data_IF_275077660782
#
_entry.id   IF_275077660782
#
_cell.length_a   1.000
_cell.length_b   1.000
_cell.length_c   1.000
_cell.angle_alpha   90.00
_cell.angle_beta   90.00
_cell.angle_gamma   90.00
#
_symmetry.space_group_name_H-M   'P 1'
#
loop_
_entity.id
_entity.type
_entity.pdbx_description
1 polymer ?
#
# COMPACT_ATOMS: atom_id res chain seq x y z
N UNK A 1 -8.14 8.67 -0.77
CA UNK A 1 -8.22 7.52 0.12
C UNK A 1 -7.28 6.63 0.32
N UNK A 2 -6.23 6.46 -0.68
CA UNK A 2 -4.80 6.18 -0.11
C UNK A 2 -4.34 6.62 0.75
N UNK A 3 -3.88 7.96 1.58
CA UNK A 3 -3.47 8.64 1.89
C UNK A 3 -3.83 8.34 3.28
N UNK A 4 -5.18 7.97 3.44
CA UNK A 4 -5.83 7.69 5.09
C UNK A 4 -5.37 6.22 5.10
N UNK A 5 -5.36 5.51 4.18
CA UNK A 5 -5.02 4.24 4.69
C UNK A 5 -3.94 4.15 5.54
N UNK A 6 -2.63 4.97 4.70
CA UNK A 6 -1.36 4.69 5.33
C UNK A 6 -0.90 5.35 6.16
N UNK A 7 -2.39 6.47 6.39
CA UNK A 7 -1.25 7.75 7.51
C UNK A 7 -1.39 6.81 8.89
N UNK A 8 -1.51 6.19 9.74
CA UNK A 8 -2.21 5.79 11.07
C UNK A 8 -1.52 3.78 11.15
N UNK A 9 -0.78 3.70 9.53
CA UNK A 9 -0.34 2.10 9.68
C UNK A 9 1.36 2.67 9.07
N UNK A 10 1.64 2.40 10.28
CA UNK A 10 1.82 1.61 11.58
C UNK A 10 1.28 2.19 12.51
N UNK A 11 0.88 2.33 13.63
CA UNK A 11 0.05 3.44 14.56
C UNK A 11 1.11 4.69 14.88
N UNK A 12 0.81 5.75 14.43
CA UNK A 12 1.14 6.94 14.83
C UNK A 12 0.65 8.04 15.69
N UNK A 13 -0.37 7.48 16.24
CA UNK A 13 -1.30 7.90 17.20
C UNK A 13 -2.09 8.97 16.75
N UNK A 14 -2.60 8.68 15.31
CA UNK A 14 -3.48 9.49 14.46
C UNK A 14 -5.11 8.73 14.63
N UNK A 15 -5.72 9.72 15.42
CA UNK A 15 -7.10 8.96 15.26
C UNK A 15 -7.93 9.59 14.27
N UNK A 16 -9.54 9.40 14.07
CA UNK A 16 -10.04 9.81 13.39
C UNK A 16 -10.98 11.03 13.49
N UNK A 17 -10.33 11.61 14.43
CA UNK A 17 -11.04 13.10 14.99
C UNK A 17 -10.08 14.07 14.21
N UNK A 18 -8.74 13.21 14.64
CA UNK A 18 -7.29 14.41 14.12
C UNK A 18 -7.43 14.40 12.24
N UNK A 19 -7.78 12.82 11.65
CA UNK A 19 -8.35 12.78 10.06
C UNK A 19 -9.35 13.77 9.80
N UNK A 20 -10.51 13.60 10.32
CA UNK A 20 -11.61 14.72 10.33
C UNK A 20 -11.17 16.11 9.90
N UNK A 21 -10.91 16.79 11.24
CA UNK A 21 -9.91 18.11 11.07
C UNK A 21 -9.15 18.64 10.48
N UNK A 22 -8.28 17.31 9.79
CA UNK A 22 -7.57 17.75 8.41
C UNK A 22 -7.64 17.85 7.31
N UNK A 23 -8.99 16.94 7.27
CA UNK A 23 -9.20 16.77 6.11
C UNK A 23 -10.39 18.04 5.76
N UNK A 24 -10.99 18.48 6.76
CA UNK A 24 -12.03 19.57 6.69
C UNK A 24 -11.14 20.77 6.31
N UNK A 25 -9.81 21.06 7.05
CA UNK A 25 -8.50 21.77 6.72
C UNK A 25 -8.18 21.82 5.40
N UNK A 26 -7.94 20.31 4.39
CA UNK A 26 -7.50 20.43 2.73
C UNK A 26 -8.78 20.48 2.09
N UNK A 27 -9.60 20.44 2.65
CA UNK A 27 -10.99 20.90 1.77
C UNK A 27 -10.91 22.92 1.86
N UNK A 28 -11.12 23.12 2.89
CA UNK A 28 -11.07 24.87 2.92
C UNK A 28 -9.90 25.46 2.35
N UNK A 29 -8.89 24.95 1.92
CA UNK A 29 -7.71 25.21 2.01
C UNK A 29 -7.43 24.91 0.28
N UNK A 30 -8.20 24.35 -0.71
CA UNK A 30 -8.53 23.62 -1.86
C UNK A 30 -6.79 23.13 -1.99
N UNK A 31 -6.47 22.29 -0.94
CA UNK A 31 -5.58 21.28 -0.88
C UNK A 31 -5.86 19.84 -0.95
N UNK A 32 -5.05 18.94 -1.38
CA UNK A 32 -5.41 17.74 -1.40
C UNK A 32 -4.84 17.09 0.32
N UNK A 33 -5.03 16.25 0.94
CA UNK A 33 -4.88 16.00 2.11
C UNK A 33 -3.29 15.69 2.41
N UNK A 34 -2.33 15.03 1.52
CA UNK A 34 -1.31 15.14 1.81
C UNK A 34 -0.04 16.13 1.69
N UNK A 35 -1.07 17.38 0.84
CA UNK A 35 -0.15 18.51 0.94
C UNK A 35 -0.57 19.31 2.28
N UNK A 36 -1.46 18.59 3.32
CA UNK A 36 -2.00 19.23 4.73
C UNK A 36 -0.78 18.85 5.69
N UNK A 37 -0.51 18.02 5.36
CA UNK A 37 0.30 16.60 6.10
C UNK A 37 1.53 17.39 6.88
N UNK A 38 2.29 18.61 6.11
CA UNK A 38 2.94 19.18 7.27
C UNK A 38 2.50 20.75 7.70
N UNK A 39 1.25 21.38 7.42
CA UNK A 39 0.15 22.28 7.79
C UNK A 39 -0.79 21.37 8.50
N UNK A 40 -0.12 20.73 9.69
CA UNK A 40 -1.00 19.95 10.80
C UNK A 40 -1.10 21.25 12.08
N UNK A 41 -0.47 21.96 12.56
CA UNK A 41 -0.50 23.09 13.58
C UNK A 41 -1.91 24.15 12.88
N UNK A 42 -2.29 24.42 11.95
CA UNK A 42 -3.17 25.17 10.84
C UNK A 42 -4.18 24.46 11.06
N UNK A 43 -4.57 23.26 11.21
CA UNK A 43 -5.26 22.01 11.20
C UNK A 43 -6.14 21.87 12.24
N UNK A 44 -5.30 22.84 13.63
CA UNK A 44 -5.86 22.56 15.10
C UNK A 44 -5.47 21.16 15.55
N UNK A 45 -4.24 20.43 15.10
CA UNK A 45 -4.79 18.84 15.48
C UNK A 45 -3.38 19.01 16.60
N UNK A 46 -3.45 18.05 17.10
CA UNK A 46 -2.74 17.61 18.67
C UNK A 46 -1.27 17.72 17.93
N UNK A 47 -0.55 18.58 18.85
CA UNK A 47 1.30 19.00 18.77
C UNK A 47 1.66 17.23 18.44
N UNK A 48 1.47 15.74 18.97
CA UNK A 48 1.59 14.53 18.89
C UNK A 48 1.50 14.00 16.91
N UNK A 49 0.05 14.64 16.67
CA UNK A 49 -0.29 14.53 15.63
C UNK A 49 0.34 15.16 14.33
N UNK A 50 0.49 16.32 14.54
CA UNK A 50 1.96 17.37 13.84
C UNK A 50 2.63 16.29 13.50
N UNK A 51 3.46 16.66 14.66
CA UNK A 51 4.88 15.85 14.74
C UNK A 51 4.91 14.47 13.19
N UNK A 52 3.90 13.13 13.57
CA UNK A 52 3.65 11.89 13.18
C UNK A 52 3.47 12.43 11.75
N UNK A 53 2.19 13.48 11.46
CA UNK A 53 2.08 13.69 10.25
C UNK A 53 3.30 14.49 9.53
N UNK A 54 4.30 15.29 9.79
CA UNK A 54 5.52 16.14 9.56
C UNK A 54 6.35 14.72 9.02
N UNK A 55 6.47 14.14 9.71
CA UNK A 55 7.12 13.00 9.79
C UNK A 55 6.85 12.49 8.72
N UNK A 56 5.94 11.75 7.92
CA UNK A 56 5.02 11.47 6.88
C UNK A 56 4.91 12.02 5.71
N UNK A 57 4.72 13.41 6.11
CA UNK A 57 5.72 14.17 4.72
C UNK A 57 6.72 14.32 4.31
N UNK A 58 7.52 14.33 5.41
CA UNK A 58 9.01 14.53 5.09
C UNK A 58 9.35 12.67 4.79
N UNK A 59 9.04 11.89 5.28
CA UNK A 59 9.00 10.15 4.19
C UNK A 59 8.28 10.05 2.66
N UNK A 60 7.14 10.75 2.17
CA UNK A 60 6.56 11.03 0.70
C UNK A 60 7.67 11.86 0.12
N UNK A 61 7.72 12.77 0.62
CA UNK A 61 8.89 14.18 -0.52
C UNK A 61 10.26 13.20 -0.55
N UNK A 62 10.77 12.76 0.26
CA UNK A 62 11.52 11.93 0.11
C UNK A 62 12.06 10.79 -0.68
N UNK A 63 10.97 10.00 -0.97
CA UNK A 63 10.57 8.48 -1.23
C UNK A 63 10.17 9.50 -3.11
N UNK A 64 9.34 10.86 -3.41
CA UNK A 64 9.62 11.31 -4.63
C UNK A 64 10.46 11.77 -5.16
N UNK A 65 11.77 12.32 -4.15
CA UNK A 65 13.25 12.08 -4.91
C UNK A 65 13.64 11.09 -5.04
N UNK A 66 13.80 10.37 -4.71
CA UNK A 66 14.21 9.05 -4.63
C UNK A 66 14.00 8.38 -6.14
N UNK A 67 12.60 8.31 -6.20
CA UNK A 67 12.39 7.94 -7.69
C UNK A 67 12.74 8.92 -9.00
N UNK A 68 12.62 10.31 -8.68
CA UNK A 68 13.43 11.05 -9.52
C UNK A 68 14.98 10.77 -9.93
N UNK A 69 15.54 10.45 -9.15
CA UNK A 69 17.22 10.30 -8.72
C UNK A 69 17.50 8.89 -9.76
N UNK A 70 16.13 7.90 -10.00
CA UNK A 70 16.73 6.34 -10.73
C UNK A 70 15.98 5.48 -9.71
N UNK A 71 15.64 5.70 -8.34
CA UNK A 71 15.77 4.22 -7.68
C UNK A 71 14.71 3.62 -8.03
N UNK A 72 15.39 2.11 -7.90
CA UNK A 72 14.32 1.13 -8.63
C UNK A 72 13.29 0.82 -7.46
N UNK A 73 12.08 0.35 -8.05
CA UNK A 73 10.95 0.07 -7.24
C UNK A 73 10.85 -0.72 -5.97
N UNK A 74 11.87 -1.91 -6.03
CA UNK A 74 12.28 -2.64 -5.14
C UNK A 74 12.78 -1.45 -3.65
N UNK A 75 14.16 -0.73 -4.32
CA UNK A 75 14.48 0.13 -3.59
C UNK A 75 13.69 1.13 -2.22
N UNK A 76 12.50 1.61 -3.52
CA UNK A 76 11.53 2.43 -2.93
C UNK A 76 10.34 1.79 -2.00
N UNK A 77 9.95 0.64 -2.49
CA UNK A 77 9.35 -0.53 -1.34
C UNK A 77 10.09 -0.68 0.37
N UNK A 78 11.29 -1.25 -0.04
CA UNK A 78 12.04 -1.23 0.88
C UNK A 78 12.55 -0.26 1.98
N UNK A 79 12.55 0.97 1.34
CA UNK A 79 13.02 2.08 2.11
C UNK A 79 11.40 2.63 3.01
N UNK A 80 10.31 2.84 2.32
CA UNK A 80 9.07 2.83 3.09
C UNK A 80 8.94 1.54 4.18
N UNK A 81 9.70 0.47 3.99
CA UNK A 81 9.04 -0.79 4.82
C UNK A 81 9.93 -0.80 6.02
N UNK A 82 11.24 -0.07 6.44
CA UNK A 82 12.14 0.57 7.04
C UNK A 82 12.09 1.66 7.43
N UNK A 83 11.59 2.83 6.88
CA UNK A 83 11.26 4.19 7.44
C UNK A 83 9.54 4.23 8.74
N UNK A 84 9.15 3.75 8.17
CA UNK A 84 7.70 3.47 8.53
C UNK A 84 7.74 2.50 9.83
N UNK A 85 8.77 1.88 9.59
CA UNK A 85 8.71 0.48 10.33
C UNK A 85 7.77 -0.59 10.52
N UNK A 86 7.37 -0.81 9.11
CA UNK A 86 5.81 -1.39 8.91
C UNK A 86 6.54 -3.29 9.36
N UNK A 87 7.53 -3.61 8.77
CA UNK A 87 7.97 -4.73 9.16
C UNK A 87 8.29 -5.41 10.56
N UNK A 88 8.74 -4.53 11.21
CA UNK A 88 8.46 -4.29 12.74
C UNK A 88 7.63 -4.36 13.48
N UNK A 89 6.61 -3.54 12.79
CA UNK A 89 5.32 -3.80 12.91
C UNK A 89 4.57 -4.80 13.19
N UNK A 90 4.68 -5.77 12.04
CA UNK A 90 3.90 -7.01 11.60
C UNK A 90 4.99 -7.89 12.71
N UNK A 91 5.72 -8.03 12.76
CA UNK A 91 6.77 -8.77 13.96
C UNK A 91 6.10 -8.73 14.67
N UNK A 92 6.19 -7.82 15.27
CA UNK A 92 5.38 -7.44 16.92
C UNK A 92 3.76 -8.31 16.94
N UNK A 93 3.26 -8.41 15.90
CA UNK A 93 2.23 -8.60 16.23
C UNK A 93 2.24 -10.37 15.97
N UNK A 94 3.50 -11.31 15.91
CA UNK A 94 3.52 -12.50 16.28
C UNK A 94 3.02 -14.06 15.49
N UNK A 95 3.31 -14.96 15.95
CA UNK A 95 2.45 -15.93 15.12
C UNK A 95 3.02 -16.12 13.84
N UNK A 96 1.82 -17.42 12.84
CA UNK A 96 2.11 -17.69 12.01
C UNK A 96 1.17 -16.61 10.87
N UNK A 97 0.14 -15.75 11.47
CA UNK A 97 -0.04 -15.00 10.67
C UNK A 97 0.88 -13.50 10.32
N UNK A 98 2.12 -13.00 11.07
CA UNK A 98 3.03 -11.97 10.81
C UNK A 98 3.50 -12.81 10.33
N UNK A 99 4.29 -14.25 10.51
CA UNK A 99 4.91 -15.02 9.19
C UNK A 99 4.63 -14.51 8.00
N UNK A 100 3.64 -15.09 7.48
CA UNK A 100 2.88 -15.04 6.51
C UNK A 100 2.85 -13.50 6.07
N UNK A 101 2.66 -12.58 6.54
CA UNK A 101 2.30 -11.51 6.32
C UNK A 101 4.27 -11.14 5.56
N UNK A 102 4.89 -11.37 6.53
CA UNK A 102 6.37 -11.35 6.08
C UNK A 102 6.47 -11.93 4.80
N UNK A 103 6.76 -13.15 4.47
CA UNK A 103 6.48 -13.31 3.71
C UNK A 103 5.88 -12.86 2.07
N UNK A 104 4.94 -12.31 2.25
CA UNK A 104 4.09 -11.54 1.18
C UNK A 104 4.98 -10.50 0.99
N UNK A 105 5.19 -9.95 2.29
CA UNK A 105 6.29 -8.57 1.78
C UNK A 105 8.10 -8.74 1.12
N UNK A 106 8.14 -9.73 1.36
CA UNK A 106 9.25 -10.25 0.85
C UNK A 106 9.29 -10.77 -0.96
N UNK A 107 8.14 -11.41 -1.14
CA UNK A 107 7.64 -11.64 -2.49
C UNK A 107 7.19 -10.09 -3.15
N UNK A 108 6.42 -9.87 -2.55
CA UNK A 108 6.67 -8.19 -3.08
C UNK A 108 7.49 -7.30 -3.68
N UNK A 109 8.48 -7.45 -2.87
CA UNK A 109 10.24 -6.76 -2.89
C UNK A 109 10.48 -7.18 -4.21
N UNK A 110 10.74 -9.22 -4.03
CA UNK A 110 10.89 -9.71 -5.31
C UNK A 110 10.46 -9.34 -6.84
N UNK A 111 9.10 -9.46 -6.38
CA UNK A 111 8.32 -8.90 -7.75
C UNK A 111 8.34 -7.25 -8.11
N UNK A 112 8.80 -6.10 -7.50
CA UNK A 112 9.10 -5.10 -7.47
C UNK A 112 10.69 -5.35 -8.16
N UNK A 113 11.42 -5.88 -7.90
CA UNK A 113 12.84 -5.94 -8.00
C UNK A 113 12.86 -6.29 -9.97
N UNK A 114 11.89 -6.96 -10.58
CA UNK A 114 11.20 -7.16 -11.97
C UNK A 114 11.44 -5.98 -12.81
N UNK A 115 11.38 -5.11 -11.96
CA UNK A 115 10.70 -4.18 -13.07
C UNK A 115 11.92 -2.14 -12.91
N UNK A 116 12.40 -1.77 -13.86
CA UNK A 116 12.97 -0.77 -14.12
C UNK A 116 12.49 0.93 -13.22
N UNK A 117 10.92 0.86 -13.94
CA UNK A 117 10.26 2.24 -13.11
C UNK A 117 9.08 1.93 -12.28
N UNK A 118 9.07 2.93 -11.17
CA UNK A 118 7.52 2.59 -11.01
C UNK A 118 6.39 2.78 -11.41
N UNK A 119 6.10 3.42 -12.03
CA UNK A 119 5.27 3.69 -12.82
C UNK A 119 4.63 2.21 -13.81
N UNK A 120 5.41 1.62 -14.14
CA UNK A 120 5.38 0.43 -15.18
C UNK A 120 4.74 -0.46 -14.10
N UNK A 121 5.57 -0.75 -12.50
CA UNK A 121 5.50 -1.66 -11.59
C UNK A 121 3.88 -1.48 -11.42
N UNK A 122 3.35 -0.04 -11.38
CA UNK A 122 1.77 0.63 -10.46
C UNK A 122 1.03 0.07 -11.78
N UNK A 123 1.41 -0.13 -12.86
CA UNK A 123 0.13 -0.34 -13.82
C UNK A 123 0.29 -1.53 -14.03
N UNK A 124 0.80 -2.44 -14.13
CA UNK A 124 0.76 -4.05 -14.28
C UNK A 124 0.69 -4.58 -12.94
N UNK A 125 0.79 -4.21 -12.04
CA UNK A 125 0.11 -4.38 -11.06
C UNK A 125 -1.55 -4.23 -10.67
N UNK A 126 -2.46 -2.52 -11.52
CA UNK A 126 -3.57 -2.23 -11.45
C UNK A 126 -4.25 -3.13 -12.48
N UNK A 127 -3.31 -3.80 -13.49
CA UNK A 127 -4.08 -4.25 -14.92
C UNK A 127 -4.10 -6.20 -14.16
N UNK A 128 -3.34 -6.55 -13.20
CA UNK A 128 -3.55 -7.79 -12.94
C UNK A 128 -4.97 -8.10 -11.94
N UNK A 129 -5.83 -8.82 -12.95
CA UNK A 129 -6.64 -9.65 -12.39
C UNK A 129 -6.81 -10.82 -11.88
N UNK A 130 -8.06 -11.05 -10.74
CA UNK A 130 -7.89 -12.52 -9.96
C UNK A 130 -7.88 -13.60 -11.18
N UNK A 131 -8.69 -12.78 -12.41
CA UNK A 131 -8.58 -13.84 -13.46
C UNK A 131 -7.18 -15.10 -13.98
N UNK A 132 -5.95 -14.21 -13.55
CA UNK A 132 -4.99 -13.72 -14.38
C UNK A 132 -3.90 -15.58 -13.68
N UNK A 133 -4.14 -15.75 -12.18
CA UNK A 133 -3.96 -16.47 -11.37
C UNK A 133 -4.25 -17.56 -11.71
N UNK A 134 -5.51 -17.74 -12.33
CA UNK A 134 -6.34 -19.04 -12.68
C UNK A 134 -5.36 -19.98 -13.92
N UNK A 135 -4.32 -19.67 -14.39
CA UNK A 135 -3.69 -20.31 -15.88
C UNK A 135 -2.19 -21.03 -14.67
N UNK A 136 -2.03 -21.80 -15.39
CA UNK A 136 -0.27 -22.80 -14.71
C UNK A 136 -0.52 -23.59 -13.68
N UNK A 137 -1.22 -24.17 -13.23
CA UNK A 137 -1.47 -25.22 -11.88
C UNK A 137 -2.05 -26.21 -12.37
N UNK A 138 -1.13 -27.03 -12.65
CA UNK A 138 -1.36 -29.02 -12.84
C UNK A 138 -2.24 -29.46 -11.82
N UNK A 139 -2.70 -29.99 -11.92
CA UNK A 139 -3.49 -31.30 -10.80
C UNK A 139 -3.97 -30.20 -9.54
N UNK A 140 -4.40 -29.13 -10.01
CA UNK A 140 -5.32 -28.35 -9.21
C UNK A 140 -6.86 -27.94 -9.64
N UNK A 141 -7.96 -28.02 -8.75
CA UNK A 141 -9.38 -27.72 -8.95
C UNK A 141 -9.80 -26.29 -9.32
N UNK A 142 -10.01 -25.90 -10.24
CA UNK A 142 -10.19 -24.30 -10.11
C UNK A 142 -11.67 -23.98 -9.75
N UNK A 143 -11.68 -22.98 -8.62
CA UNK A 143 -12.44 -22.47 -8.57
C UNK A 143 -13.04 -21.34 -9.19
N UNK A 144 -13.88 -20.58 -9.22
CA UNK A 144 -14.60 -19.36 -10.26
C UNK A 144 -16.00 -19.06 -10.35
N UNK A 145 -15.80 -17.66 -10.29
CA UNK A 145 -17.26 -17.11 -10.31
C UNK A 145 -17.73 -17.59 -11.68
N UNK A 146 -19.24 -17.55 -12.53
CA UNK A 146 -19.33 -17.76 -13.53
C UNK A 146 -18.68 -16.71 -15.05
N UNK A 147 -18.88 -15.74 -14.32
CA UNK A 147 -17.96 -14.60 -14.85
C UNK A 147 -16.81 -14.99 -15.66
N UNK A 148 -16.06 -15.58 -14.41
CA UNK A 148 -14.74 -15.69 -14.63
C UNK A 148 -14.46 -17.07 -15.44
N UNK A 149 -15.28 -17.87 -16.28
CA UNK A 149 -15.45 -18.80 -16.25
C UNK A 149 -16.17 -18.40 -18.26
N UNK A 150 -16.43 -17.04 -18.55
CA UNK A 150 -16.43 -16.80 -20.13
C UNK A 150 -15.25 -17.26 -21.11
N UNK A 151 -15.18 -18.00 -21.53
CA UNK A 151 -14.63 -17.97 -22.47
C UNK A 151 -13.61 -19.02 -22.15
N UNK A 152 -13.41 -20.05 -21.26
CA UNK A 152 -12.96 -21.39 -21.16
C UNK A 152 -13.51 -22.03 -21.25
N UNK A 153 -13.19 -23.40 -21.48
CA UNK A 153 -13.61 -24.53 -21.36
C UNK A 153 -12.56 -26.01 -20.75
N UNK A 154 -13.47 -26.87 -20.23
CA UNK A 154 -12.95 -27.69 -19.44
C UNK A 154 -13.63 -28.89 -19.21
N UNK A 155 -12.89 -30.07 -19.37
CA UNK A 155 -13.45 -31.11 -19.50
C UNK A 155 -14.25 -32.12 -18.61
N UNK A 156 -14.28 -31.37 -17.51
CA UNK A 156 -15.49 -31.43 -16.15
C UNK A 156 -15.94 -30.29 -15.37
N UNK A 157 -16.99 -30.13 -15.43
CA UNK A 157 -17.44 -28.46 -14.80
C UNK A 157 -18.38 -28.72 -13.28
N UNK A 158 -18.54 -28.40 -12.30
CA UNK A 158 -19.27 -28.37 -11.04
C UNK A 158 -20.07 -26.69 -10.72
N UNK A 159 -21.16 -26.74 -11.08
CA UNK A 159 -21.75 -25.59 -10.53
C UNK A 159 -22.66 -26.00 -9.48
N UNK A 160 -22.73 -25.17 -8.10
CA UNK A 160 -23.47 -25.39 -6.67
C UNK A 160 -24.03 -24.07 -6.68
#
# INVERSE_FOLDING_TARGET
VSARRIVNVPKRGIGDVTLAKLAGYATASGRTLVECFASGEDAEVGKKAVQSLGELSELLSDLVKMDENGASPASLVTEVLERTGYRDAIKALGGQEAQSRLENIAELVSVASRFAELQDMLSSVALVSDADDLYGIEGKVSLMTIHIAKGLEFEAVFMV
#
